data_IF_428769550677
#
_entry.id   IF_428769550677
#
_cell.length_a   1.000
_cell.length_b   1.000
_cell.length_c   1.000
_cell.angle_alpha   90.00
_cell.angle_beta   90.00
_cell.angle_gamma   90.00
#
_symmetry.space_group_name_H-M   'P 1'
#
loop_
_entity.id
_entity.type
_entity.pdbx_description
1 polymer ?
#
# COMPACT_ATOMS: atom_id res chain seq x y z
N UNK A 1 16.08 27.51 0.53
CA UNK A 1 16.34 25.80 0.25
C UNK A 1 14.17 25.89 0.23
N UNK A 2 13.57 25.58 -1.21
CA UNK A 2 12.24 25.61 -0.66
C UNK A 2 12.12 24.04 -0.78
N UNK A 3 10.78 23.71 -0.11
CA UNK A 3 10.48 21.97 0.51
C UNK A 3 10.25 21.13 -1.08
N UNK A 4 10.20 21.99 -2.22
CA UNK A 4 10.15 21.21 -3.98
C UNK A 4 11.60 21.29 -3.92
N UNK A 5 12.62 21.61 -4.08
CA UNK A 5 13.70 21.38 -4.15
C UNK A 5 14.24 20.17 -3.32
N UNK A 6 13.35 19.42 -2.23
CA UNK A 6 14.39 18.42 -1.45
C UNK A 6 13.63 17.58 -2.26
N UNK A 7 12.33 17.16 -2.11
CA UNK A 7 11.43 16.26 -2.28
C UNK A 7 11.26 15.35 -3.68
N UNK A 8 11.28 14.07 -4.09
CA UNK A 8 11.43 13.40 -4.90
C UNK A 8 9.98 14.00 -5.73
N UNK A 9 9.11 14.35 -5.30
CA UNK A 9 7.95 14.67 -6.16
C UNK A 9 7.78 16.48 -5.81
N UNK A 10 7.35 17.28 -6.82
CA UNK A 10 6.89 18.64 -6.39
C UNK A 10 5.70 18.13 -5.47
N UNK A 11 5.55 18.86 -4.04
CA UNK A 11 4.53 19.10 -3.29
C UNK A 11 3.23 20.00 -3.86
N UNK A 12 3.62 20.96 -4.91
CA UNK A 12 2.78 21.95 -5.66
C UNK A 12 1.63 21.73 -6.47
N UNK A 13 1.87 20.54 -7.13
CA UNK A 13 1.50 19.92 -8.44
C UNK A 13 0.72 18.58 -8.04
N UNK A 14 1.14 18.09 -6.89
CA UNK A 14 0.31 17.02 -6.23
C UNK A 14 -0.98 17.20 -5.39
N UNK A 15 -2.09 17.05 -5.16
CA UNK A 15 -2.78 16.82 -4.45
C UNK A 15 -3.35 15.09 -3.59
N UNK A 16 -3.36 15.35 -2.49
CA UNK A 16 -3.42 14.06 -2.14
C UNK A 16 -4.94 13.28 -2.55
N UNK A 17 -5.37 12.69 -3.37
CA UNK A 17 -6.62 12.13 -3.52
C UNK A 17 -7.41 11.58 -2.57
N UNK A 18 -7.12 11.21 -1.64
CA UNK A 18 -7.90 10.47 -0.45
C UNK A 18 -7.60 10.94 1.08
N UNK A 19 -7.21 12.67 0.84
CA UNK A 19 -6.56 13.27 2.45
C UNK A 19 -5.66 12.11 3.28
N UNK A 20 -5.08 11.12 2.46
CA UNK A 20 -4.21 10.55 3.11
C UNK A 20 -4.81 8.95 3.74
N UNK A 21 -6.15 9.02 3.38
CA UNK A 21 -6.88 7.66 4.11
C UNK A 21 -6.95 6.98 3.13
N UNK A 22 -6.55 5.64 3.37
CA UNK A 22 -6.53 4.18 2.22
C UNK A 22 -8.10 4.11 2.10
N UNK A 23 -8.99 3.75 0.65
CA UNK A 23 -10.27 3.23 1.37
C UNK A 23 -10.29 2.22 0.14
N UNK A 24 -10.09 1.28 0.40
CA UNK A 24 -10.19 -0.18 -0.37
C UNK A 24 -11.63 -0.71 -0.28
N UNK A 25 -12.27 -0.37 -1.67
CA UNK A 25 -13.33 -1.14 -2.19
C UNK A 25 -13.23 -1.67 -3.44
N UNK A 26 -14.15 -2.73 -4.35
CA UNK A 26 -14.66 -3.26 -5.31
C UNK A 26 -14.88 -2.28 -6.15
N UNK A 27 -15.01 -1.10 -6.39
CA UNK A 27 -15.34 0.30 -7.01
C UNK A 27 -14.55 0.51 -8.06
N UNK A 28 -15.37 0.21 -9.62
CA UNK A 28 -14.69 0.37 -10.71
C UNK A 28 -14.62 1.56 -11.59
N UNK A 29 -15.20 2.59 -10.67
CA UNK A 29 -15.27 4.24 -11.62
C UNK A 29 -14.34 4.45 -11.52
N UNK A 30 -14.30 5.37 -12.63
CA UNK A 30 -13.21 5.94 -13.52
C UNK A 30 -12.03 6.44 -12.30
N UNK A 31 -13.07 7.30 -11.49
CA UNK A 31 -13.03 8.21 -10.18
C UNK A 31 -11.77 7.11 -9.39
N UNK A 32 -12.82 6.17 -9.27
CA UNK A 32 -11.86 5.00 -7.74
C UNK A 32 -10.61 4.36 -8.35
N UNK A 33 -10.72 3.99 -9.82
CA UNK A 33 -9.72 3.28 -10.58
C UNK A 33 -8.44 4.76 -10.04
N UNK A 34 -8.78 6.22 -10.41
CA UNK A 34 -7.45 6.85 -10.23
C UNK A 34 -7.56 7.67 -9.01
N UNK A 35 -8.10 7.15 -8.04
CA UNK A 35 -7.77 7.45 -6.80
C UNK A 35 -6.89 5.91 -6.39
N UNK A 36 -7.43 4.56 -6.76
CA UNK A 36 -6.79 3.61 -6.51
C UNK A 36 -4.98 3.90 -6.82
N UNK A 37 -4.88 4.29 -8.66
CA UNK A 37 -3.64 4.56 -8.94
C UNK A 37 -3.02 5.36 -8.36
N UNK A 38 -3.68 6.68 -8.14
CA UNK A 38 -2.42 7.48 -7.35
C UNK A 38 -2.28 6.74 -5.87
N UNK A 39 -3.03 5.94 -5.28
CA UNK A 39 -2.30 5.41 -3.92
C UNK A 39 -1.10 4.43 -4.57
N UNK A 40 -1.32 3.48 -5.27
CA UNK A 40 -0.13 2.65 -5.93
C UNK A 40 0.77 3.09 -6.38
N UNK A 41 0.51 4.35 -7.24
CA UNK A 41 1.82 5.35 -7.15
C UNK A 41 3.11 6.17 -6.08
N UNK A 42 1.95 6.18 -5.20
CA UNK A 42 2.78 6.85 -3.79
C UNK A 42 3.12 6.15 -2.62
N UNK A 43 2.77 4.43 -3.06
CA UNK A 43 2.72 3.91 -2.27
C UNK A 43 4.19 3.48 -1.76
N UNK A 44 5.04 3.53 -0.54
CA UNK A 44 6.44 2.84 -0.55
C UNK A 44 6.15 1.73 0.30
N UNK A 45 6.49 1.02 -0.53
CA UNK A 45 7.21 -0.51 -0.39
C UNK A 45 8.43 -0.83 -0.10
N UNK A 46 8.72 -0.48 1.14
CA UNK A 46 9.91 -0.37 1.79
C UNK A 46 10.24 -1.13 2.87
N UNK A 47 11.51 -1.64 3.31
CA UNK A 47 11.92 -1.80 4.85
C UNK A 47 10.83 -2.72 5.15
N UNK A 48 10.25 -2.83 6.07
CA UNK A 48 9.67 -3.87 7.16
C UNK A 48 8.34 -4.02 6.46
N UNK A 49 7.58 -3.26 4.97
CA UNK A 49 6.50 -3.70 4.74
C UNK A 49 6.70 -4.61 3.51
N UNK A 50 7.71 -4.38 3.09
CA UNK A 50 8.43 -5.39 1.71
C UNK A 50 9.03 -6.39 2.48
N UNK A 51 9.70 -6.67 3.34
CA UNK A 51 9.78 -7.77 4.36
C UNK A 51 8.87 -8.50 5.13
N UNK A 52 7.34 -7.85 4.68
CA UNK A 52 6.08 -8.61 5.24
C UNK A 52 5.90 -9.08 4.31
N UNK A 53 5.28 -8.63 2.77
CA UNK A 53 5.23 -8.74 2.06
C UNK A 53 5.16 -10.23 1.50
N UNK A 54 7.06 -10.37 1.41
CA UNK A 54 7.69 -11.21 1.15
C UNK A 54 7.53 -12.33 1.27
N UNK A 55 7.34 -12.31 3.15
CA UNK A 55 7.20 -13.39 3.67
C UNK A 55 5.99 -13.88 3.94
N UNK A 56 4.62 -13.19 3.80
CA UNK A 56 3.21 -13.39 3.81
C UNK A 56 3.54 -14.10 2.10
N UNK A 57 3.76 -14.09 1.13
CA UNK A 57 3.96 -14.60 -0.38
C UNK A 57 4.94 -15.85 -0.56
N UNK A 58 5.44 -15.64 0.18
CA UNK A 58 6.67 -16.64 0.29
C UNK A 58 6.34 -17.96 1.33
N UNK A 59 5.54 -17.93 2.36
CA UNK A 59 4.61 -18.80 2.99
C UNK A 59 3.51 -19.15 2.27
N UNK A 60 2.49 -18.68 1.70
CA UNK A 60 1.83 -18.99 0.77
C UNK A 60 2.08 -19.99 -0.38
N UNK A 61 3.03 -19.75 -1.06
CA UNK A 61 3.83 -20.37 -2.64
C UNK A 61 4.27 -22.01 -1.39
N UNK A 62 4.92 -21.67 -0.22
CA UNK A 62 4.96 -22.96 0.10
C UNK A 62 4.69 -23.96 0.44
N UNK A 63 3.10 -23.28 1.04
CA UNK A 63 1.74 -23.89 1.33
C UNK A 63 0.58 -24.37 0.22
N UNK A 64 1.24 -24.21 -0.92
CA UNK A 64 -0.09 -24.20 -2.20
C UNK A 64 -0.55 -25.41 -1.68
N UNK A 65 0.63 -26.68 -1.88
CA UNK A 65 -0.36 -27.99 -1.88
C UNK A 65 -0.64 -28.49 -0.99
N UNK A 66 -0.92 -27.88 0.52
CA UNK A 66 -1.25 -27.89 1.48
C UNK A 66 -2.81 -27.76 1.87
N UNK A 67 -2.99 -29.03 2.54
CA UNK A 67 -4.51 -28.66 3.05
C UNK A 67 -5.46 -27.83 3.51
N UNK A 68 -4.46 -26.66 4.57
CA UNK A 68 -4.65 -25.55 5.06
C UNK A 68 -3.76 -24.15 4.34
N UNK A 69 -4.08 -22.87 4.44
CA UNK A 69 -3.28 -21.65 4.36
C UNK A 69 -2.90 -21.41 6.00
N UNK A 70 -1.54 -20.85 6.22
CA UNK A 70 -1.48 -19.86 7.06
C UNK A 70 -2.04 -18.46 7.38
N UNK A 71 -2.93 -18.25 8.35
CA UNK A 71 -3.68 -16.59 8.73
C UNK A 71 -2.11 -16.26 8.63
N UNK A 72 -2.47 -14.28 8.80
CA UNK A 72 -1.37 -13.48 8.20
C UNK A 72 -2.32 -12.28 10.02
N UNK A 73 -1.41 -12.19 10.66
CA UNK A 73 -1.39 -10.65 11.63
C UNK A 73 -0.88 -9.46 10.92
N UNK A 74 -1.29 -8.50 10.75
CA UNK A 74 -0.80 -6.98 10.42
C UNK A 74 -0.87 -5.90 11.46
N UNK A 75 0.05 -5.84 11.94
CA UNK A 75 0.31 -4.86 13.58
C UNK A 75 1.06 -3.74 12.83
N UNK A 76 1.10 -2.61 13.60
CA UNK A 76 1.55 -1.32 13.17
C UNK A 76 0.75 -0.21 13.15
N UNK A 77 1.07 1.30 13.59
CA UNK A 77 0.99 2.56 13.89
C UNK A 77 -0.41 3.06 12.49
N UNK A 78 -0.75 4.03 13.35
CA UNK A 78 -1.75 4.89 12.14
C UNK A 78 -1.45 5.46 10.80
N UNK A 79 -1.72 4.91 9.70
CA UNK A 79 -1.30 5.30 8.99
C UNK A 79 -0.09 4.66 7.68
N UNK A 80 0.27 3.38 8.43
CA UNK A 80 1.47 2.27 8.30
C UNK A 80 0.83 1.47 7.03
N UNK A 81 0.04 1.90 6.01
CA UNK A 81 -0.08 0.88 5.20
C UNK A 81 -0.68 -0.66 5.47
N UNK A 82 -1.56 -0.91 6.79
CA UNK A 82 -1.83 -1.83 7.03
C UNK A 82 -3.21 -2.60 5.89
N UNK A 83 -4.16 -1.47 5.93
CA UNK A 83 -5.55 -1.51 5.19
C UNK A 83 -4.92 -1.72 3.98
N UNK A 84 -3.77 -1.29 3.31
CA UNK A 84 -3.32 -1.92 2.13
C UNK A 84 -2.92 -3.49 1.65
N UNK A 85 -2.20 -3.82 2.44
CA UNK A 85 -2.37 -5.46 2.86
C UNK A 85 -3.51 -6.16 2.88
N UNK A 86 -4.25 -5.83 3.75
CA UNK A 86 -5.56 -6.86 3.56
C UNK A 86 -6.58 -6.36 3.17
#
# INVERSE_FOLDING_TARGET
MLNRDIYQTDPSVRKLANEGVANVNDDRTSEAMAVLRYELETFVCDGQYEKGLAHILDTFLRNIDQSEQAGVWISGFFGSGKSHLA
#
